data_IF_230860155847
#
_entry.id   IF_230860155847
#
_cell.length_a   1.000
_cell.length_b   1.000
_cell.length_c   1.000
_cell.angle_alpha   90.00
_cell.angle_beta   90.00
_cell.angle_gamma   90.00
#
_symmetry.space_group_name_H-M   'P 1'
#
loop_
_entity.id
_entity.type
_entity.pdbx_description
1 polymer ?
#
# COMPACT_ATOMS: atom_id res chain seq x y z
N UNK A 1 -1.08 7.75 17.14
CA UNK A 1 0.14 8.01 17.11
C UNK A 1 1.12 9.01 15.67
N UNK A 2 1.29 8.07 14.89
CA UNK A 2 1.90 8.39 13.35
C UNK A 2 1.22 9.48 12.86
N UNK A 3 -0.33 9.58 12.79
CA UNK A 3 -1.41 10.20 12.20
C UNK A 3 -0.75 11.66 12.50
N UNK A 4 -0.79 11.87 14.02
CA UNK A 4 -0.39 13.32 14.75
C UNK A 4 0.84 13.62 14.00
N UNK A 5 1.70 13.00 13.84
CA UNK A 5 3.27 13.18 13.72
C UNK A 5 3.39 13.87 12.33
N UNK A 6 2.71 13.01 11.17
CA UNK A 6 2.31 13.47 10.04
C UNK A 6 1.81 14.98 9.86
N UNK A 7 1.07 15.21 10.88
CA UNK A 7 0.56 16.74 10.93
C UNK A 7 1.38 17.74 11.25
N UNK A 8 2.65 17.21 11.77
CA UNK A 8 3.58 18.46 11.90
C UNK A 8 4.46 18.57 10.87
N UNK A 9 4.22 17.74 9.69
CA UNK A 9 5.24 18.29 8.27
C UNK A 9 4.28 18.43 7.18
N UNK A 10 2.64 18.06 7.23
CA UNK A 10 1.65 17.63 5.99
C UNK A 10 0.43 18.28 6.30
N UNK A 11 -0.33 19.13 5.85
CA UNK A 11 -1.59 19.77 6.52
C UNK A 11 -2.89 18.68 5.58
N UNK A 12 -3.97 18.74 5.98
CA UNK A 12 -4.71 17.77 5.55
C UNK A 12 -5.33 18.47 4.43
N UNK A 13 -5.23 17.23 3.54
CA UNK A 13 -5.85 17.55 1.97
C UNK A 13 -4.51 16.93 0.96
N UNK A 14 -2.97 17.34 1.56
CA UNK A 14 -1.58 16.92 0.83
C UNK A 14 -1.87 16.07 0.72
N UNK A 15 -0.88 15.61 -0.85
CA UNK A 15 -0.65 14.33 -1.31
C UNK A 15 0.75 13.59 -0.92
N UNK A 16 0.71 12.91 0.25
CA UNK A 16 2.12 12.35 0.46
C UNK A 16 2.67 10.85 -0.51
N UNK A 17 3.63 10.18 -1.12
CA UNK A 17 3.74 9.18 -1.70
C UNK A 17 4.62 8.43 -0.28
N UNK A 18 4.42 6.90 -1.00
CA UNK A 18 5.00 6.13 -0.82
C UNK A 18 5.36 4.94 -1.97
N UNK A 19 6.96 5.29 -1.38
CA UNK A 19 8.14 4.67 -2.86
C UNK A 19 8.76 3.10 -2.12
N UNK A 20 7.82 2.24 -2.01
CA UNK A 20 7.99 0.96 -0.71
C UNK A 20 7.69 -0.19 -1.30
N UNK A 21 8.20 -1.30 -1.32
CA UNK A 21 7.35 -2.59 -1.30
C UNK A 21 7.17 -3.08 -0.27
N UNK A 22 6.04 -4.27 0.11
CA UNK A 22 5.44 -4.57 1.39
C UNK A 22 5.97 -5.02 2.70
N UNK A 23 5.15 -3.97 3.38
CA UNK A 23 5.33 -4.04 4.66
C UNK A 23 4.74 -3.76 5.64
N UNK A 24 4.86 -4.16 7.41
CA UNK A 24 3.61 -3.08 8.38
C UNK A 24 3.87 -1.65 7.98
N UNK A 25 4.78 -1.21 8.11
CA UNK A 25 5.00 0.09 7.91
C UNK A 25 4.30 0.83 6.61
N UNK A 26 4.01 0.43 6.08
CA UNK A 26 3.60 0.72 4.62
C UNK A 26 2.08 1.01 4.64
N UNK A 27 1.17 -0.60 5.92
CA UNK A 27 -0.06 -0.10 5.96
C UNK A 27 -0.50 0.45 7.05
N UNK A 28 0.76 1.28 7.83
CA UNK A 28 0.58 1.84 9.23
C UNK A 28 0.78 3.27 8.55
N UNK A 29 1.43 4.29 7.24
CA UNK A 29 1.64 5.00 6.81
C UNK A 29 -0.39 5.13 6.27
N UNK A 30 -0.63 4.05 5.29
CA UNK A 30 -1.61 4.15 4.69
C UNK A 30 -3.21 4.50 5.63
N UNK A 31 -2.96 4.02 7.23
CA UNK A 31 -3.86 4.07 7.95
C UNK A 31 -3.93 5.60 8.88
N UNK A 32 -2.65 6.28 8.75
CA UNK A 32 -2.00 7.01 9.56
C UNK A 32 -2.28 8.30 8.74
N UNK A 33 -1.87 8.12 7.45
CA UNK A 33 -2.16 9.18 5.81
C UNK A 33 -4.21 8.99 6.16
N UNK A 34 -4.97 8.64 5.93
CA UNK A 34 -6.27 8.75 6.14
C UNK A 34 -6.99 9.21 6.94
N UNK A 35 -6.38 9.01 8.43
CA UNK A 35 -6.57 9.79 9.49
C UNK A 35 -6.01 11.14 9.87
N UNK A 36 -4.98 11.42 9.11
CA UNK A 36 -4.39 12.98 8.98
C UNK A 36 -5.16 13.56 7.82
N UNK A 37 -6.27 13.24 7.04
CA UNK A 37 -6.92 13.47 5.71
C UNK A 37 -5.86 13.91 4.57
N UNK A 38 -4.62 13.01 4.82
CA UNK A 38 -3.91 13.11 3.53
C UNK A 38 -4.55 12.52 2.39
N UNK A 39 -3.48 12.70 1.31
CA UNK A 39 -3.80 12.09 -0.12
C UNK A 39 -2.77 10.97 -0.35
N UNK A 40 -2.53 9.53 -0.03
CA UNK A 40 -2.13 8.52 -0.79
C UNK A 40 -1.68 8.79 -1.67
N UNK A 41 -0.26 8.80 -1.74
CA UNK A 41 0.06 8.51 -3.43
C UNK A 41 0.74 6.90 -3.59
N UNK A 42 0.38 6.06 -4.13
CA UNK A 42 1.28 4.77 -4.43
C UNK A 42 2.49 5.14 -5.39
N UNK A 43 3.24 4.70 -5.30
CA UNK A 43 4.00 4.46 -6.12
C UNK A 43 5.17 2.86 -5.97
N UNK A 44 5.30 2.32 -7.22
CA UNK A 44 5.77 0.98 -7.99
C UNK A 44 7.23 1.20 -7.43
N UNK A 45 7.36 0.10 -6.56
CA UNK A 45 8.98 0.38 -5.99
C UNK A 45 9.90 -0.04 -6.66
N UNK A 46 9.12 -0.73 -8.53
CA UNK A 46 10.48 -0.31 -9.54
C UNK A 46 10.88 0.63 -10.56
N UNK A 47 9.78 1.59 -10.30
CA UNK A 47 10.24 2.80 -10.68
C UNK A 47 12.04 3.37 -11.00
N UNK A 48 11.78 3.72 -12.21
CA UNK A 48 13.38 4.75 -12.01
C UNK A 48 12.90 5.96 -12.06
N UNK A 49 13.97 6.67 -12.31
CA UNK A 49 14.42 8.33 -12.05
C UNK A 49 12.83 8.81 -13.01
N UNK A 50 12.59 8.69 -14.23
CA UNK A 50 11.87 8.95 -14.64
C UNK A 50 10.16 8.53 -14.66
N UNK A 51 9.81 7.96 -14.80
CA UNK A 51 8.76 7.18 -14.04
C UNK A 51 8.51 8.13 -12.54
N UNK A 52 9.95 7.71 -11.72
CA UNK A 52 9.34 8.21 -10.42
C UNK A 52 8.67 9.83 -10.36
N UNK A 53 9.61 11.35 -11.45
CA UNK A 53 9.75 12.24 -11.31
C UNK A 53 7.97 13.09 -12.30
N UNK A 54 7.56 11.72 -13.05
CA UNK A 54 6.14 11.60 -13.41
C UNK A 54 5.03 11.95 -12.21
N UNK A 55 4.94 10.66 -11.24
CA UNK A 55 4.48 9.93 -10.55
C UNK A 55 4.34 11.30 -9.62
N UNK A 56 5.59 12.25 -9.24
CA UNK A 56 5.54 13.13 -7.86
C UNK A 56 5.70 13.84 -8.47
N UNK A 57 5.37 14.29 -9.35
CA UNK A 57 5.31 15.66 -10.66
C UNK A 57 3.55 16.06 -10.38
N UNK A 58 3.28 15.02 -11.17
CA UNK A 58 1.78 15.18 -11.57
C UNK A 58 0.98 14.91 -10.71
N UNK A 59 0.66 14.10 -9.22
CA UNK A 59 0.42 14.09 -8.21
C UNK A 59 0.34 15.37 -7.40
N UNK A 60 1.60 16.13 -7.55
CA UNK A 60 1.92 17.15 -6.69
C UNK A 60 2.49 16.90 -5.41
N UNK A 61 3.01 15.88 -4.75
CA UNK A 61 3.37 15.02 -3.68
C UNK A 61 4.28 16.55 -3.02
N UNK A 62 3.86 16.22 -2.06
CA UNK A 62 4.25 17.12 -0.86
C UNK A 62 5.62 16.27 0.21
N UNK A 63 4.98 15.32 -0.14
CA UNK A 63 6.37 14.47 0.61
C UNK A 63 6.51 13.02 0.13
N UNK A 64 7.45 12.36 0.26
CA UNK A 64 7.81 10.85 0.05
C UNK A 64 8.42 10.39 1.09
N UNK A 65 7.81 8.96 1.30
CA UNK A 65 8.53 8.23 2.32
C UNK A 65 9.19 7.11 0.81
N UNK A 66 10.48 6.60 1.44
CA UNK A 66 11.61 5.47 0.98
C UNK A 66 12.00 4.93 2.19
N UNK A 67 12.74 3.53 1.67
CA UNK A 67 13.08 2.57 2.36
C UNK A 67 14.53 2.59 2.26
N UNK A 68 15.09 2.75 1.06
CA UNK A 68 16.35 2.73 0.58
C UNK A 68 17.48 3.90 0.15
N UNK A 69 18.94 3.68 0.36
CA UNK A 69 19.27 4.70 -0.11
C UNK A 69 19.55 4.53 -1.28
N UNK A 70 19.02 3.65 -2.34
CA UNK A 70 19.66 3.38 -3.67
C UNK A 70 17.92 4.43 -4.08
N UNK A 71 17.00 3.78 -3.46
CA UNK A 71 15.76 5.12 -4.05
C UNK A 71 16.51 6.61 -3.41
N UNK A 72 16.46 7.32 -2.44
CA UNK A 72 17.20 8.52 -2.10
C UNK A 72 18.22 8.85 -3.35
N UNK A 73 19.26 8.03 -3.79
CA UNK A 73 19.97 8.25 -5.12
C UNK A 73 19.30 8.76 -6.19
N UNK A 74 18.13 7.49 -7.11
CA UNK A 74 17.48 7.95 -7.71
C UNK A 74 16.45 9.30 -7.61
N UNK A 75 15.80 9.91 -6.68
CA UNK A 75 15.20 10.67 -6.48
C UNK A 75 16.07 11.67 -6.77
N UNK A 76 17.02 11.94 -6.15
CA UNK A 76 18.61 12.98 -6.15
C UNK A 76 17.96 13.30 -7.57
N UNK A 77 18.35 12.15 -8.73
CA UNK A 77 18.24 12.66 -9.98
C UNK A 77 17.26 13.61 -10.92
N UNK A 78 15.90 13.70 -9.90
CA UNK A 78 14.99 14.19 -10.64
C UNK A 78 14.55 15.50 -9.44
N UNK A 79 15.65 15.40 -8.25
CA UNK A 79 14.81 16.76 -7.16
C UNK A 79 14.53 18.01 -7.45
N UNK A 80 15.33 18.17 -8.53
CA UNK A 80 14.91 19.73 -9.11
C UNK A 80 13.64 19.87 -9.34
N UNK A 81 12.99 18.99 -10.51
CA UNK A 81 11.70 19.04 -10.99
C UNK A 81 10.51 18.69 -10.05
N UNK A 82 10.60 18.46 -9.00
CA UNK A 82 9.70 18.31 -8.02
C UNK A 82 9.65 19.54 -7.08
N UNK A 83 9.22 20.65 -7.58
CA UNK A 83 9.11 21.78 -6.83
C UNK A 83 8.22 22.09 -5.39
N UNK A 84 7.44 21.00 -5.50
CA UNK A 84 6.42 20.80 -4.86
C UNK A 84 6.89 19.83 -3.70
N UNK A 85 7.47 18.65 -3.78
CA UNK A 85 8.23 17.88 -2.92
C UNK A 85 8.53 18.57 -1.92
N UNK A 86 8.65 18.63 -0.58
CA UNK A 86 9.11 19.26 0.07
C UNK A 86 9.92 18.34 1.33
N UNK A 87 9.28 17.30 1.87
CA UNK A 87 10.09 16.59 2.44
C UNK A 87 10.69 15.03 1.77
N UNK A 88 11.66 14.20 2.57
CA UNK A 88 11.86 12.79 2.02
C UNK A 88 12.35 12.33 3.22
N UNK A 89 11.28 10.87 3.45
CA UNK A 89 11.35 10.52 4.88
C UNK A 89 11.61 8.99 4.46
N UNK A 90 12.50 8.62 5.88
CA UNK A 90 12.44 6.95 6.07
C UNK A 90 10.86 6.46 6.50
N UNK A 91 10.76 5.21 5.34
CA UNK A 91 9.41 4.81 5.92
C UNK A 91 9.43 3.66 7.07
N UNK A 92 8.86 3.72 8.60
CA UNK A 92 9.39 3.34 9.52
C UNK A 92 9.96 4.51 10.74
N UNK A 93 10.64 5.13 10.29
CA UNK A 93 10.60 7.03 11.02
C UNK A 93 9.59 7.60 11.34
N UNK A 94 8.82 7.54 12.16
CA UNK A 94 8.04 8.33 12.39
C UNK A 94 8.02 9.94 12.62
N UNK A 95 7.96 11.00 12.24
CA UNK A 95 7.63 12.37 13.31
C UNK A 95 6.72 12.10 14.15
N UNK A 96 7.38 12.64 15.22
CA UNK A 96 6.56 12.78 16.72
C UNK A 96 5.41 13.92 16.66
N UNK A 97 4.14 13.59 16.68
CA UNK A 97 3.46 14.48 17.13
C UNK A 97 1.91 13.85 18.14
N UNK A 98 1.99 15.28 18.69
CA UNK A 98 0.17 15.16 19.84
C UNK A 98 -0.97 16.22 19.32
N UNK A 99 -0.71 16.97 18.33
CA UNK A 99 -2.16 17.43 17.94
C UNK A 99 -3.19 17.05 17.48
N UNK A 100 -4.51 17.86 17.31
CA UNK A 100 -5.52 16.91 17.29
C UNK A 100 -5.79 16.32 15.57
N UNK A 101 -6.41 14.91 15.82
CA UNK A 101 -6.29 14.58 14.09
C UNK A 101 -8.25 15.57 13.71
N UNK A 102 -8.07 16.24 12.45
CA UNK A 102 -8.91 16.28 11.74
C UNK A 102 -10.16 15.72 11.77
N UNK A 103 -10.94 16.15 11.32
CA UNK A 103 -12.22 15.59 10.59
C UNK A 103 -11.97 15.49 9.29
N UNK A 104 -12.21 14.13 8.77
CA UNK A 104 -12.18 13.93 7.03
C UNK A 104 -13.74 13.41 6.48
N UNK A 105 -13.89 14.47 5.91
CA UNK A 105 -15.00 14.47 4.76
C UNK A 105 -14.41 12.78 3.73
N UNK A 106 -15.59 11.69 4.00
CA UNK A 106 -15.40 10.27 3.37
C UNK A 106 -15.43 10.61 1.79
N UNK A 107 -15.85 11.38 1.48
CA UNK A 107 -15.98 12.29 -0.20
C UNK A 107 -14.16 12.84 -0.53
N UNK A 108 -13.40 12.94 0.24
CA UNK A 108 -12.21 13.23 0.35
C UNK A 108 -11.35 12.36 -0.50
N UNK A 109 -10.58 12.89 -1.11
CA UNK A 109 -9.68 11.90 -2.03
C UNK A 109 -8.68 11.16 -0.80
N UNK A 110 -8.57 10.02 -1.08
CA UNK A 110 -7.63 8.90 0.09
C UNK A 110 -6.62 8.40 -0.17
N UNK A 111 -6.97 7.71 -1.90
CA UNK A 111 -5.72 7.54 -2.25
C UNK A 111 -5.32 8.07 -3.94
N UNK A 112 -3.59 8.17 -4.70
CA UNK A 112 -3.94 8.23 -5.87
C UNK A 112 -3.28 6.77 -6.01
N UNK A 113 -3.87 6.09 -7.36
CA UNK A 113 -2.77 4.90 -7.71
C UNK A 113 -2.79 5.22 -9.18
N UNK A 114 -2.05 4.95 -9.64
CA UNK A 114 -1.23 4.90 -11.27
C UNK A 114 -1.09 3.88 -11.66
N UNK A 115 -2.12 3.84 -12.95
CA UNK A 115 -1.79 2.50 -14.01
C UNK A 115 -1.25 2.83 -15.16
N UNK A 116 -0.78 1.59 -15.55
CA UNK A 116 -0.41 1.30 -17.18
C UNK A 116 -1.37 2.09 -17.70
N UNK A 117 -1.35 3.49 -18.70
CA UNK A 117 -1.87 4.12 -19.39
C UNK A 117 -1.78 3.17 -20.76
N UNK A 118 -2.79 3.07 -21.57
CA UNK A 118 -2.57 2.64 -23.10
C UNK A 118 -2.13 4.06 -24.02
N UNK A 119 -1.84 4.88 -23.19
CA UNK A 119 -0.59 6.02 -24.08
C UNK A 119 0.72 6.22 -23.80
N UNK A 120 1.45 5.29 -22.83
CA UNK A 120 2.94 5.39 -22.59
C UNK A 120 2.79 5.67 -21.24
N UNK A 121 1.78 7.26 -20.98
CA UNK A 121 1.91 7.56 -19.55
C UNK A 121 1.23 6.90 -18.81
N UNK A 122 1.86 6.67 -17.43
CA UNK A 122 0.52 6.26 -16.43
C UNK A 122 -0.28 7.39 -15.98
N UNK A 123 -1.38 7.16 -15.75
CA UNK A 123 -2.64 6.85 -15.64
C UNK A 123 -3.22 7.48 -13.80
N UNK A 124 -3.44 8.21 -13.49
CA UNK A 124 -4.14 8.31 -12.19
C UNK A 124 -5.36 8.71 -11.73
N UNK A 125 -5.47 7.22 -11.15
CA UNK A 125 -6.96 7.11 -10.48
C UNK A 125 -7.24 8.24 -9.20
N UNK A 126 -7.36 8.51 -8.98
CA UNK A 126 -8.28 9.24 -7.28
C UNK A 126 -9.34 8.28 -6.72
N UNK A 127 -8.81 7.89 -5.72
CA UNK A 127 -9.90 7.05 -4.71
C UNK A 127 -10.54 7.51 -4.20
N UNK A 128 -11.52 7.70 -2.94
CA UNK A 128 -12.15 8.37 -2.21
C UNK A 128 -12.22 7.52 -0.67
N UNK A 129 -12.23 8.02 0.34
CA UNK A 129 -12.13 7.12 1.08
C UNK A 129 -13.60 6.31 1.60
N UNK A 130 -14.61 6.89 1.12
CA UNK A 130 -15.83 6.22 0.89
C UNK A 130 -16.09 4.62 -0.21
N UNK A 131 -15.30 4.94 -0.73
CA UNK A 131 -15.07 4.57 -2.12
C UNK A 131 -14.22 3.33 -1.92
N UNK A 132 -13.39 3.25 -1.59
CA UNK A 132 -12.59 2.18 -0.61
C UNK A 132 -12.56 1.70 0.00
N UNK A 133 -13.53 1.97 1.35
CA UNK A 133 -14.02 1.15 2.02
C UNK A 133 -14.80 0.90 1.83
N UNK A 134 -16.16 1.27 1.29
CA UNK A 134 -16.82 0.75 0.82
C UNK A 134 -16.46 -0.69 -0.81
N UNK A 135 -15.96 -0.22 -1.20
CA UNK A 135 -15.37 -1.50 -2.48
C UNK A 135 -14.84 -2.56 -1.48
N UNK A 136 -13.85 -2.39 -0.34
CA UNK A 136 -12.84 -3.17 0.47
C UNK A 136 -14.14 -4.07 1.02
N UNK A 137 -15.38 -3.60 1.62
CA UNK A 137 -16.07 -3.90 2.49
C UNK A 137 -16.65 -5.70 1.50
N UNK A 138 -17.88 -4.51 0.33
CA UNK A 138 -18.64 -5.82 -0.69
C UNK A 138 -17.53 -6.39 -0.96
N UNK A 139 -15.90 -6.26 -1.48
CA UNK A 139 -15.14 -7.28 -1.80
C UNK A 139 -14.92 -8.83 -1.16
N UNK A 140 -14.79 -8.11 0.46
CA UNK A 140 -14.54 -8.90 1.77
C UNK A 140 -15.95 -9.78 1.38
N UNK A 141 -17.42 -9.16 1.61
CA UNK A 141 -18.60 -10.04 1.72
C UNK A 141 -18.58 -11.00 0.17
N UNK A 142 -18.17 -10.15 -0.66
CA UNK A 142 -18.50 -11.26 -2.10
C UNK A 142 -18.05 -12.64 -2.01
N UNK A 143 -15.64 -12.47 -1.03
CA UNK A 143 -15.29 -13.65 -1.14
C UNK A 143 -15.53 -14.14 0.06
N UNK A 144 -16.16 -14.22 1.25
CA UNK A 144 -17.03 -14.46 2.11
C UNK A 144 -15.83 -14.64 3.35
N UNK A 145 -15.06 -13.60 3.45
CA UNK A 145 -14.16 -13.32 4.40
C UNK A 145 -14.62 -13.30 6.12
N UNK A 146 -14.80 -13.81 7.01
CA UNK A 146 -14.98 -13.73 8.31
C UNK A 146 -13.88 -13.47 8.95
N UNK A 147 -14.67 -12.74 10.08
CA UNK A 147 -13.39 -12.67 11.43
C UNK A 147 -12.92 -13.44 12.21
N UNK A 148 -11.09 -14.10 12.23
CA UNK A 148 -10.47 -14.05 12.37
C UNK A 148 -9.95 -14.92 11.34
N UNK A 149 -9.94 -14.79 9.98
CA UNK A 149 -9.74 -15.27 8.77
C UNK A 149 -8.18 -14.76 9.06
N UNK A 150 -7.42 -15.82 8.60
CA UNK A 150 -5.90 -15.87 8.08
C UNK A 150 -5.45 -15.54 6.77
N UNK A 151 -4.52 -14.39 6.20
CA UNK A 151 -4.38 -14.36 5.11
C UNK A 151 -3.29 -13.80 4.58
N UNK A 152 -2.13 -14.77 3.66
CA UNK A 152 -0.66 -14.32 3.74
C UNK A 152 -1.00 -13.44 2.29
N UNK A 153 -0.59 -12.28 2.72
CA UNK A 153 -0.56 -11.01 1.11
C UNK A 153 0.48 -11.51 0.52
N UNK A 154 0.31 -11.80 -1.16
CA UNK A 154 1.45 -11.81 -1.72
C UNK A 154 0.92 -10.40 -2.43
N UNK A 155 -0.15 -9.45 -2.62
CA UNK A 155 -0.59 -8.75 -3.47
C UNK A 155 0.21 -7.43 -3.25
N UNK A 156 0.63 -6.76 -4.32
CA UNK A 156 1.67 -5.79 -4.25
C UNK A 156 0.69 -4.46 -3.54
N UNK A 157 1.29 -3.54 -2.15
CA UNK A 157 0.41 -2.68 -1.84
C UNK A 157 0.57 -1.23 -2.39
N UNK A 158 1.36 -1.37 -3.67
CA UNK A 158 1.43 0.27 -4.63
C UNK A 158 0.05 -0.20 -5.48
N UNK A 159 -0.39 -1.48 -5.70
CA UNK A 159 -1.67 -1.51 -6.54
C UNK A 159 -3.31 -1.77 -5.78
N UNK A 160 -4.27 -1.66 -5.73
CA UNK A 160 -5.60 -1.78 -5.31
C UNK A 160 -5.78 -2.81 -4.81
N UNK A 161 -5.57 -4.32 -5.28
CA UNK A 161 -5.74 -5.11 -4.67
C UNK A 161 -4.87 -6.07 -3.65
N UNK A 162 -3.93 -5.03 -3.13
CA UNK A 162 -2.82 -5.35 -1.74
C UNK A 162 -3.30 -4.06 -0.92
N UNK A 163 -3.22 -2.84 -1.04
CA UNK A 163 -3.78 -1.95 -0.50
C UNK A 163 -5.27 -1.73 -0.30
N UNK A 164 -5.95 -1.55 -1.19
CA UNK A 164 -7.30 -1.15 -1.19
C UNK A 164 -8.38 -2.11 -0.55
N UNK A 165 -8.55 -3.87 -2.00
CA UNK A 165 -9.19 -5.18 -1.28
C UNK A 165 -8.38 -5.59 -0.81
N UNK A 166 -7.56 -6.48 -0.32
CA UNK A 166 -7.27 -6.74 0.75
C UNK A 166 -6.75 -6.45 2.06
N UNK A 167 -5.91 -5.51 2.22
CA UNK A 167 -5.60 -4.85 3.60
C UNK A 167 -6.98 -4.67 4.22
N UNK A 168 -7.87 -3.55 3.63
CA UNK A 168 -9.12 -2.74 3.95
C UNK A 168 -10.28 -3.79 4.58
N UNK A 169 -10.14 -4.92 3.02
CA UNK A 169 -10.87 -5.74 3.47
C UNK A 169 -11.07 -6.81 4.78
N UNK A 170 -9.42 -6.75 4.85
CA UNK A 170 -9.34 -7.86 6.29
C UNK A 170 -9.45 -6.74 7.65
N UNK A 171 -9.31 -5.99 7.36
CA UNK A 171 -9.60 -5.19 8.82
C UNK A 171 -11.06 -4.73 8.90
N UNK A 172 -11.62 -5.01 7.98
CA UNK A 172 -13.13 -4.51 8.17
C UNK A 172 -14.12 -5.59 9.06
N UNK A 173 -13.56 -7.42 8.62
CA UNK A 173 -13.76 -8.35 8.59
C UNK A 173 -12.88 -8.61 10.07
N UNK A 174 -12.12 -7.59 10.63
CA UNK A 174 -11.45 -8.39 11.98
C UNK A 174 -10.29 -9.49 11.73
N UNK A 175 -9.61 -9.53 10.61
CA UNK A 175 -8.94 -11.02 10.08
C UNK A 175 -7.52 -10.32 10.07
N UNK A 176 -6.59 -10.96 9.94
CA UNK A 176 -5.19 -11.25 10.31
C UNK A 176 -4.88 -11.24 9.26
N UNK A 177 -3.67 -10.37 8.70
CA UNK A 177 -3.17 -10.54 7.56
C UNK A 177 -1.53 -10.34 7.64
N UNK A 178 -1.12 -11.64 7.02
CA UNK A 178 0.56 -12.36 7.09
C UNK A 178 1.23 -11.67 6.25
N UNK A 179 1.94 -10.33 5.77
CA UNK A 179 2.38 -9.63 4.90
C UNK A 179 3.82 -10.47 4.50
N UNK A 180 3.86 -10.36 3.45
CA UNK A 180 4.63 -11.12 2.56
C UNK A 180 5.28 -9.85 1.76
N UNK A 181 6.44 -9.86 1.63
CA UNK A 181 7.11 -9.02 0.99
C UNK A 181 7.33 -8.81 -0.18
N UNK A 182 7.25 -9.90 -0.96
CA UNK A 182 7.81 -10.27 -2.53
C UNK A 182 7.06 -11.64 -2.37
N UNK A 183 5.91 -11.90 -3.75
CA UNK A 183 5.31 -13.15 -3.82
C UNK A 183 6.79 -14.15 -3.90
N UNK A 184 6.54 -15.38 -3.52
CA UNK A 184 7.97 -16.47 -3.47
C UNK A 184 6.44 -17.62 -2.88
N UNK A 185 6.43 -18.52 -3.50
CA UNK A 185 5.15 -19.18 -3.57
C UNK A 185 5.93 -20.26 -2.75
N UNK A 186 6.99 -20.77 -2.43
CA UNK A 186 7.28 -21.71 -1.21
C UNK A 186 7.35 -21.25 -0.06
N UNK A 187 7.74 -19.78 -0.15
CA UNK A 187 7.40 -18.84 0.91
C UNK A 187 5.71 -18.90 1.73
N UNK A 188 5.25 -18.41 0.59
CA UNK A 188 3.77 -18.30 0.99
C UNK A 188 3.24 -19.61 1.40
N UNK A 189 3.58 -20.96 1.00
CA UNK A 189 2.68 -21.90 1.58
C UNK A 189 3.36 -22.03 2.87
N UNK A 190 4.62 -21.87 2.86
CA UNK A 190 5.28 -22.11 4.40
C UNK A 190 4.59 -21.08 5.94
N UNK A 191 4.24 -19.70 5.04
CA UNK A 191 3.79 -18.50 6.08
C UNK A 191 2.05 -19.19 6.30
N UNK A 192 1.76 -19.68 5.36
CA UNK A 192 0.35 -20.01 5.10
C UNK A 192 -0.14 -21.67 6.09
N UNK A 193 0.76 -22.60 6.01
CA UNK A 193 1.52 -23.72 7.50
C UNK A 193 1.29 -22.67 8.76
N UNK A 194 2.59 -22.37 8.57
CA UNK A 194 2.99 -21.37 9.88
C UNK A 194 1.83 -21.20 10.88
N UNK A 195 0.94 -19.78 10.14
CA UNK A 195 -0.29 -18.87 10.57
C UNK A 195 -1.30 -19.21 10.73
N UNK A 196 -1.80 -20.86 9.84
CA UNK A 196 -3.02 -21.29 10.06
C UNK A 196 -3.94 -20.58 8.41
N UNK A 197 -3.31 -20.60 8.13
CA UNK A 197 -3.58 -19.48 7.00
C UNK A 197 -5.37 -20.19 6.10
N UNK A 198 -6.55 -19.25 6.25
CA UNK A 198 -7.31 -19.80 5.82
C UNK A 198 -7.90 -19.18 4.79
N UNK A 199 -7.11 -18.38 4.48
CA UNK A 199 -7.81 -17.77 2.65
C UNK A 199 -6.63 -17.86 2.41
N UNK A 200 -6.81 -18.64 0.84
CA UNK A 200 -5.41 -18.10 -0.43
C UNK A 200 -5.90 -16.90 -1.29
N UNK A 201 -4.86 -16.06 -1.48
CA UNK A 201 -5.83 -14.88 -2.74
C UNK A 201 -4.50 -15.04 -3.52
N UNK A 202 -4.23 -14.65 -4.84
CA UNK A 202 -3.65 -13.69 -5.59
C UNK A 202 -3.98 -14.08 -7.26
N UNK A 203 -3.49 -13.73 -8.29
CA UNK A 203 -3.99 -13.23 -9.75
C UNK A 203 -3.78 -15.03 -10.05
N UNK A 204 -3.94 -15.63 -11.31
CA UNK A 204 -3.64 -16.89 -11.96
C UNK A 204 -2.08 -17.40 -12.06
N UNK A 205 -1.65 -16.64 -12.27
CA UNK A 205 -0.23 -17.03 -12.74
C UNK A 205 0.69 -17.01 -10.92
N UNK A 206 0.17 -16.67 -9.81
CA UNK A 206 0.49 -16.98 -8.55
C UNK A 206 -0.52 -17.98 -8.04
N UNK A 207 -1.52 -18.27 -8.50
CA UNK A 207 -2.11 -19.68 -8.12
C UNK A 207 -1.57 -20.85 -8.77
N UNK A 208 -1.64 -20.78 -9.74
CA UNK A 208 -0.64 -21.64 -10.84
C UNK A 208 1.07 -22.19 -10.21
N UNK A 209 1.45 -20.90 -9.70
CA UNK A 209 3.30 -21.22 -9.26
C UNK A 209 2.98 -22.32 -7.29
N UNK A 210 1.43 -21.55 -6.79
CA UNK A 210 1.31 -22.19 -5.57
C UNK A 210 1.27 -23.36 -5.89
N UNK A 211 0.56 -23.80 -6.92
CA UNK A 211 0.22 -25.54 -6.89
C UNK A 211 1.42 -26.34 -7.47
N UNK A 212 1.89 -25.30 -8.24
CA UNK A 212 3.30 -26.26 -8.60
C UNK A 212 4.54 -26.38 -7.58
N UNK A 213 4.25 -25.74 -6.64
CA UNK A 213 4.90 -25.76 -5.38
C UNK A 213 4.51 -26.74 -4.31
N UNK A 214 3.38 -26.61 -4.08
CA UNK A 214 2.83 -27.15 -3.38
C UNK A 214 2.69 -29.03 -3.89
N UNK A 215 2.81 -28.99 -4.89
CA UNK A 215 2.97 -30.51 -5.42
C UNK A 215 4.47 -30.92 -5.53
N UNK A 216 5.61 -29.84 -5.00
CA UNK A 216 7.09 -30.52 -4.83
C UNK A 216 7.36 -30.22 -3.75
N UNK A 217 6.70 -29.77 -2.66
CA UNK A 217 6.78 -29.67 -1.48
C UNK A 217 5.48 -29.69 -0.81
N UNK A 218 4.69 -30.85 -0.73
CA UNK A 218 3.45 -30.65 0.50
C UNK A 218 3.65 -30.69 1.71
N UNK A 219 2.66 -29.28 2.03
CA UNK A 219 2.41 -28.52 3.41
C UNK A 219 1.06 -29.06 4.03
N UNK A 220 0.93 -28.95 5.01
CA UNK A 220 -0.10 -28.96 5.96
C UNK A 220 -1.12 -27.67 5.96
N UNK A 221 -2.42 -27.93 5.39
CA UNK A 221 -2.84 -26.70 4.72
C UNK A 221 -4.18 -27.09 5.40
N UNK A 222 -4.48 -27.85 6.40
CA UNK A 222 -5.94 -28.31 6.74
C UNK A 222 -5.71 -27.18 8.23
#
# INVERSE_FOLDING_TARGET
>A
RVARGLLTQFRPGEPVAVWAGNGPDWVLLEFAAGLAGLTLVTVNPAYQAEELAHVLGHSGAAGVFLRSEAQAEILTQVRDRLPRLREVLTLGDWPAGDGPLPEVDPASPAQILYTSGTTGQPKAAVLTHRGLTNNARLAAEAVGLRAGDVLVNPMPYFHVAGCGLITLGLVQTLGTQVVLPRFDPGRMLELTERYRGTVIGGVPTMLTALLAAACRAPRDLS
#
